data_IF_160822893130
#
_entry.id   IF_160822893130
#
_cell.length_a   1.000
_cell.length_b   1.000
_cell.length_c   1.000
_cell.angle_alpha   90.00
_cell.angle_beta   90.00
_cell.angle_gamma   90.00
#
_symmetry.space_group_name_H-M   'P 1'
#
loop_
_entity.id
_entity.type
_entity.pdbx_description
1 polymer ?
#
# COMPACT_ATOMS: atom_id res chain seq x y z
N UNK A 1 -9.23 12.32 -6.75
CA UNK A 1 -8.94 11.80 -7.72
C UNK A 1 -8.25 12.11 -8.92
N UNK A 2 -7.72 11.60 -9.60
CA UNK A 2 -6.93 12.47 -10.94
C UNK A 2 -6.82 11.39 -11.75
N UNK A 3 -7.09 11.61 -13.00
CA UNK A 3 -7.58 10.70 -14.40
C UNK A 3 -6.07 10.77 -15.58
N UNK A 4 -5.57 10.07 -15.51
CA UNK A 4 -3.49 9.74 -16.41
C UNK A 4 -4.96 9.33 -17.40
N UNK A 5 -5.54 8.95 -18.12
CA UNK A 5 -6.48 8.20 -19.18
C UNK A 5 -8.09 7.63 -18.79
N UNK A 6 -9.13 7.25 -19.52
CA UNK A 6 -9.68 6.83 -19.66
C UNK A 6 -10.29 5.46 -18.41
N UNK A 7 -9.12 4.81 -18.31
CA UNK A 7 -9.01 3.65 -17.23
C UNK A 7 -8.40 3.65 -16.21
N UNK A 8 -7.26 4.85 -16.55
CA UNK A 8 -5.95 4.80 -15.19
C UNK A 8 -6.51 5.65 -14.69
N UNK A 9 -6.64 5.72 -12.99
CA UNK A 9 -6.80 7.25 -12.38
C UNK A 9 -5.90 6.90 -10.77
N UNK A 10 -5.48 8.00 -10.46
CA UNK A 10 -4.77 8.16 -9.15
C UNK A 10 -5.83 8.55 -8.29
N UNK A 11 -6.15 7.42 -7.42
CA UNK A 11 -6.99 8.23 -5.85
C UNK A 11 -6.29 7.78 -5.08
N UNK A 12 -6.53 8.91 -4.36
CA UNK A 12 -5.47 8.95 -3.02
C UNK A 12 -4.54 8.57 -2.70
N UNK A 13 -3.65 8.81 -3.50
CA UNK A 13 -2.17 8.45 -4.12
C UNK A 13 -2.08 6.99 -4.74
N UNK A 14 -2.90 6.31 -5.01
CA UNK A 14 -3.04 4.92 -5.79
C UNK A 14 -3.86 4.56 -7.02
N UNK A 15 -2.85 4.40 -7.89
CA UNK A 15 -2.86 3.93 -9.17
C UNK A 15 -4.14 3.24 -9.39
N UNK A 16 -4.95 2.99 -10.20
CA UNK A 16 -6.47 2.10 -10.09
C UNK A 16 -6.18 2.20 -11.81
N UNK A 17 -6.67 0.74 -11.73
CA UNK A 17 -7.50 0.38 -13.04
C UNK A 17 -8.63 0.38 -13.06
N UNK A 18 -9.38 0.85 -13.64
CA UNK A 18 -10.90 1.05 -13.60
C UNK A 18 -11.96 0.07 -14.03
N UNK A 19 -10.50 -0.57 -15.25
CA UNK A 19 -11.76 -1.80 -16.34
C UNK A 19 -11.78 -2.92 -15.37
N UNK A 20 -10.28 -3.11 -14.54
CA UNK A 20 -10.10 -4.52 -14.12
C UNK A 20 -10.39 -4.21 -12.46
N UNK A 21 -10.79 -2.93 -12.08
CA UNK A 21 -11.32 -2.85 -10.97
C UNK A 21 -9.72 -3.37 -10.02
N UNK A 22 -8.52 -3.00 -9.97
CA UNK A 22 -7.29 -2.95 -9.48
C UNK A 22 -6.03 -2.37 -9.34
N UNK A 23 -5.38 -2.63 -8.85
CA UNK A 23 -4.40 -1.43 -8.05
C UNK A 23 -3.32 -2.10 -8.95
N UNK A 24 -2.52 -0.43 -9.31
CA UNK A 24 -1.18 -0.51 -10.90
C UNK A 24 0.21 -0.08 -10.02
N UNK A 25 0.86 -1.17 -9.76
CA UNK A 25 1.70 -0.58 -9.07
C UNK A 25 2.85 0.30 -10.13
N UNK A 26 3.08 1.35 -9.25
CA UNK A 26 3.69 2.41 -10.22
C UNK A 26 5.53 2.37 -11.04
N UNK A 27 5.76 0.95 -10.20
CA UNK A 27 7.48 0.92 -10.78
C UNK A 27 7.10 0.35 -11.90
N UNK A 28 6.09 0.02 -12.50
CA UNK A 28 5.35 -0.18 -14.07
C UNK A 28 5.30 0.51 -14.91
N UNK A 29 5.25 1.59 -14.48
CA UNK A 29 4.27 2.69 -15.60
C UNK A 29 4.78 2.91 -16.52
N UNK A 30 6.32 3.42 -16.17
CA UNK A 30 7.39 4.27 -17.37
C UNK A 30 8.15 2.93 -18.16
N UNK A 31 8.24 2.01 -17.39
CA UNK A 31 8.94 0.75 -18.54
C UNK A 31 7.88 0.14 -19.58
N UNK A 32 7.31 -0.01 -18.96
CA UNK A 32 5.44 -0.35 -19.98
C UNK A 32 5.26 0.63 -21.09
N UNK A 33 5.73 1.89 -20.58
CA UNK A 33 5.30 3.48 -21.67
C UNK A 33 3.94 3.44 -21.13
N UNK A 34 3.48 3.38 -20.22
CA UNK A 34 1.87 4.14 -19.63
C UNK A 34 2.09 5.44 -19.74
N UNK A 35 3.30 6.49 -18.94
CA UNK A 35 3.31 7.27 -19.18
C UNK A 35 4.68 7.67 -19.02
N UNK A 36 4.78 8.94 -19.33
CA UNK A 36 6.25 9.22 -19.70
C UNK A 36 6.96 9.93 -18.36
N UNK A 37 8.26 9.82 -18.23
CA UNK A 37 9.17 10.40 -17.11
C UNK A 37 8.42 11.69 -16.60
N UNK A 38 7.91 12.52 -17.62
CA UNK A 38 7.65 13.86 -17.00
C UNK A 38 6.29 13.88 -16.00
N UNK A 39 5.40 12.81 -16.85
CA UNK A 39 4.06 12.06 -16.62
C UNK A 39 4.17 11.64 -14.88
N UNK A 40 4.97 10.96 -15.16
CA UNK A 40 5.58 10.14 -13.47
C UNK A 40 6.00 11.39 -12.67
N UNK A 41 7.20 12.16 -12.67
CA UNK A 41 6.89 13.26 -11.69
C UNK A 41 5.85 13.92 -11.23
N UNK A 42 4.94 14.34 -12.53
CA UNK A 42 3.34 15.38 -11.75
C UNK A 42 2.68 14.39 -10.98
N UNK A 43 3.19 12.94 -11.26
CA UNK A 43 1.91 11.57 -10.30
C UNK A 43 2.61 11.82 -9.34
N UNK A 44 3.93 12.08 -8.69
CA UNK A 44 4.55 12.18 -7.53
C UNK A 44 4.85 13.18 -6.65
N UNK A 45 4.48 14.41 -6.91
CA UNK A 45 3.81 16.27 -7.37
C UNK A 45 2.59 15.78 -6.61
N UNK A 46 1.40 15.06 -6.98
CA UNK A 46 0.02 14.48 -7.12
C UNK A 46 0.14 13.84 -5.59
N UNK A 47 1.06 13.06 -4.90
CA UNK A 47 1.07 12.47 -4.19
C UNK A 47 1.00 10.89 -4.24
N UNK A 48 1.75 10.42 -5.46
CA UNK A 48 1.74 8.98 -6.02
C UNK A 48 2.43 8.48 -4.55
N UNK A 49 1.76 7.35 -4.14
CA UNK A 49 2.41 6.03 -3.29
C UNK A 49 3.76 5.28 -3.46
N UNK A 50 5.02 5.65 -2.79
CA UNK A 50 5.47 4.55 -2.91
C UNK A 50 5.55 2.97 -2.31
N UNK A 51 4.93 1.99 -3.19
CA UNK A 51 5.13 1.03 -2.51
C UNK A 51 5.89 0.25 -1.99
N UNK A 52 7.11 0.41 -1.97
CA UNK A 52 8.27 -0.07 -1.56
C UNK A 52 8.33 0.27 -0.01
N UNK A 53 8.13 1.87 0.13
CA UNK A 53 8.31 2.73 1.79
C UNK A 53 6.86 2.16 2.28
N UNK A 54 5.45 1.53 1.72
CA UNK A 54 4.05 1.12 2.57
C UNK A 54 4.42 -0.14 3.06
N UNK A 55 4.93 -0.68 2.81
CA UNK A 55 4.84 -2.24 2.70
C UNK A 55 5.69 -2.44 3.46
N UNK A 56 5.88 -3.20 4.77
CA UNK A 56 6.69 -3.83 5.43
C UNK A 56 7.08 -5.55 5.36
N UNK A 57 7.87 -5.83 5.84
CA UNK A 57 8.16 -7.30 5.97
C UNK A 57 7.53 -8.50 6.58
N UNK A 58 7.34 -7.54 8.11
CA UNK A 58 6.46 -7.92 9.35
C UNK A 58 5.30 -8.65 8.88
N UNK A 59 4.38 -7.83 7.96
CA UNK A 59 3.14 -7.64 7.61
C UNK A 59 2.18 -7.85 6.26
N UNK A 60 1.19 -8.85 5.67
CA UNK A 60 1.16 -8.91 5.08
C UNK A 60 -0.53 -8.25 4.66
N UNK A 61 -0.41 -7.52 5.82
CA UNK A 61 -1.98 -6.63 5.98
C UNK A 61 -1.47 -5.15 5.89
N UNK A 62 -1.85 -4.11 4.67
CA UNK A 62 -1.88 -3.14 4.83
C UNK A 62 -3.87 -2.33 4.98
N UNK A 63 -3.46 -1.35 6.30
CA UNK A 63 -4.61 -0.48 6.16
C UNK A 63 -4.49 1.08 5.51
N UNK A 64 -5.98 1.27 4.51
CA UNK A 64 -5.83 2.52 3.69
C UNK A 64 -7.12 3.41 4.69
N UNK A 65 -7.38 4.26 4.14
CA UNK A 65 -8.41 4.96 4.97
C UNK A 65 -8.72 6.31 3.98
N UNK A 66 -9.43 5.07 2.93
CA UNK A 66 -9.64 5.68 1.84
C UNK A 66 -10.72 5.22 1.35
N UNK A 67 -12.07 5.92 1.63
CA UNK A 67 -13.66 5.30 1.49
C UNK A 67 -13.50 5.33 -0.36
N UNK A 68 -12.69 6.27 -1.05
CA UNK A 68 -13.31 6.27 -2.46
C UNK A 68 -12.23 5.35 -3.38
N UNK A 69 -11.21 4.88 -2.57
CA UNK A 69 -10.59 3.82 -3.45
C UNK A 69 -11.21 2.61 -2.93
N UNK A 70 -11.39 2.45 -2.19
CA UNK A 70 -12.76 0.96 -2.00
C UNK A 70 -13.99 0.73 -2.93
N UNK A 71 -13.93 2.22 -3.66
CA UNK A 71 -15.32 1.86 -4.86
C UNK A 71 -14.32 1.72 -5.78
N UNK A 72 -13.49 1.66 -5.99
CA UNK A 72 -12.93 1.50 -7.22
C UNK A 72 -11.73 0.13 -7.37
N UNK A 73 -11.81 -0.61 -6.49
CA UNK A 73 -10.72 -1.88 -6.14
C UNK A 73 -12.16 -2.63 -5.89
N UNK A 74 -12.08 -3.93 -6.67
CA UNK A 74 -12.60 -5.54 -6.36
C UNK A 74 -11.96 -5.97 -4.79
N UNK A 75 -12.71 -6.48 -3.87
CA UNK A 75 -12.30 -6.68 -2.55
C UNK A 75 -12.99 -8.54 -2.20
N UNK A 76 -12.07 -9.35 -1.60
CA UNK A 76 -12.82 -10.87 -1.05
C UNK A 76 -12.32 -10.72 0.44
N UNK A 77 -13.14 -11.52 1.02
CA UNK A 77 -13.15 -11.93 2.24
C UNK A 77 -11.15 -13.08 2.44
N UNK A 78 -10.53 -12.62 3.31
CA UNK A 78 -8.93 -13.20 3.25
C UNK A 78 -8.75 -13.49 5.31
N UNK A 79 -8.96 -14.53 5.38
CA UNK A 79 -8.05 -14.73 6.75
C UNK A 79 -6.71 -14.74 7.04
N UNK A 80 -6.30 -14.42 8.18
CA UNK A 80 -4.69 -13.32 8.75
C UNK A 80 -5.04 -13.76 10.17
N UNK A 81 -3.38 -14.39 10.73
CA UNK A 81 -3.14 -14.56 11.83
C UNK A 81 -2.62 -13.53 12.57
N UNK A 82 -2.88 -12.75 13.53
CA UNK A 82 -1.61 -12.78 14.64
C UNK A 82 -0.79 -12.99 15.48
N UNK A 83 0.41 -13.24 14.91
CA UNK A 83 1.16 -14.02 15.86
C UNK A 83 2.12 -13.27 17.14
N UNK A 84 2.81 -13.78 17.86
CA UNK A 84 3.46 -13.79 19.21
C UNK A 84 4.53 -12.70 19.02
N UNK A 85 5.14 -12.01 18.22
CA UNK A 85 6.10 -11.44 17.96
C UNK A 85 5.33 -9.89 17.13
N UNK A 86 3.92 -9.87 17.00
CA UNK A 86 3.10 -8.96 16.76
C UNK A 86 2.93 -9.20 14.89
N UNK A 87 3.60 -9.70 14.30
CA UNK A 87 3.38 -9.71 12.69
C UNK A 87 1.81 -10.35 12.43
N UNK A 88 1.29 -9.97 11.18
CA UNK A 88 0.15 -10.21 10.77
C UNK A 88 0.42 -11.00 9.32
N UNK A 89 0.20 -12.18 9.52
CA UNK A 89 0.43 -12.96 8.37
C UNK A 89 -0.92 -13.75 7.76
N UNK A 90 -1.33 -13.61 6.24
CA UNK A 90 -2.34 -14.56 6.10
C UNK A 90 -2.00 -15.81 6.27
N UNK A 91 -3.45 -16.27 6.41
CA UNK A 91 -3.19 -17.08 6.82
C UNK A 91 -2.92 -19.08 5.72
N UNK A 92 -2.53 -18.25 5.10
CA UNK A 92 -1.90 -19.82 3.87
C UNK A 92 -0.15 -19.87 3.58
N UNK A 93 -0.06 -18.45 4.41
CA UNK A 93 1.63 -18.37 4.37
C UNK A 93 2.03 -19.36 5.52
N UNK A 94 1.99 -19.85 6.68
CA UNK A 94 1.96 -20.43 7.65
C UNK A 94 3.52 -21.29 7.16
N UNK A 95 3.26 -21.75 5.81
CA UNK A 95 4.78 -22.50 5.43
C UNK A 95 5.89 -21.91 5.63
N UNK A 96 5.97 -21.19 5.85
CA UNK A 96 7.34 -19.90 6.51
C UNK A 96 7.59 -19.52 8.23
N UNK A 97 6.81 -19.79 9.01
CA UNK A 97 6.53 -19.55 10.15
C UNK A 97 8.03 -20.22 10.82
N UNK A 98 8.46 -19.15 11.55
CA UNK A 98 9.70 -19.74 12.68
C UNK A 98 9.14 -20.23 13.27
N UNK A 99 9.46 -21.62 13.94
CA UNK A 99 8.86 -22.27 15.13
C UNK A 99 8.52 -21.80 16.18
N UNK A 100 9.21 -20.68 16.76
CA UNK A 100 8.75 -19.81 17.76
C UNK A 100 7.70 -18.86 17.85
N UNK A 101 7.16 -18.75 16.28
CA UNK A 101 5.40 -17.98 16.62
C UNK A 101 4.28 -18.52 16.94
N UNK A 102 3.84 -18.29 17.52
CA UNK A 102 2.62 -18.61 18.17
C UNK A 102 1.62 -17.92 17.73
N UNK A 103 0.09 -18.49 17.28
CA UNK A 103 -0.72 -17.86 16.65
C UNK A 103 -1.01 -17.89 17.80
N UNK A 104 -1.62 -16.24 17.96
CA UNK A 104 -2.42 -15.03 18.77
C UNK A 104 -3.93 -14.99 18.80
N UNK A 105 -3.71 -15.16 17.10
CA UNK A 105 -5.82 -14.54 16.87
C UNK A 105 -5.59 -15.22 15.79
N UNK A 106 -6.55 -15.23 15.20
CA UNK A 106 -7.08 -15.30 13.66
C UNK A 106 -8.20 -14.59 13.60
N UNK A 107 -8.13 -13.88 12.30
CA UNK A 107 -9.48 -12.87 12.29
C UNK A 107 -9.31 -12.87 10.06
N UNK A 108 -10.72 -12.42 10.47
CA UNK A 108 -11.02 -12.05 8.73
C UNK A 108 -11.03 -10.85 7.97
N UNK A 109 -10.89 -10.21 7.31
CA UNK A 109 -11.26 -8.75 6.53
C UNK A 109 -11.65 -9.04 5.08
N UNK A 110 -12.17 -8.22 4.63
CA UNK A 110 -12.42 -7.93 3.43
C UNK A 110 -11.10 -6.99 2.64
N UNK A 111 -10.50 -7.69 2.08
CA UNK A 111 -9.15 -7.01 1.09
C UNK A 111 -9.44 -7.19 -0.23
N UNK A 112 -8.33 -6.12 -0.85
CA UNK A 112 -8.00 -5.90 -2.37
C UNK A 112 -6.56 -7.13 -2.42
N UNK A 113 -6.50 -7.79 -3.10
CA UNK A 113 -4.85 -8.54 -2.89
C UNK A 113 -4.00 -7.77 -3.71
N UNK A 114 -2.76 -7.30 -3.83
CA UNK A 114 -1.38 -7.45 -4.89
C UNK A 114 -0.20 -8.48 -4.56
N UNK A 115 0.30 -8.29 -5.45
CA UNK A 115 1.51 -9.05 -5.46
C UNK A 115 3.13 -7.69 -5.72
N UNK A 116 3.72 -7.85 -4.77
CA UNK A 116 4.97 -6.66 -4.74
C UNK A 116 5.91 -7.13 -5.86
N UNK A 117 6.69 -6.26 -6.20
CA UNK A 117 7.85 -7.01 -6.88
C UNK A 117 8.64 -7.60 -6.58
N UNK A 118 9.00 -7.93 -5.38
CA UNK A 118 9.57 -8.93 -4.42
C UNK A 118 8.76 -10.31 -4.56
N UNK A 119 7.54 -10.45 -5.34
CA UNK A 119 6.92 -11.53 -5.15
C UNK A 119 5.94 -12.10 -3.88
N UNK A 120 6.20 -11.17 -2.74
CA UNK A 120 5.06 -11.49 -2.14
C UNK A 120 3.71 -10.49 -1.79
N UNK A 121 2.73 -11.32 -1.45
CA UNK A 121 1.72 -10.86 -1.74
C UNK A 121 1.08 -9.91 -0.61
N UNK A 122 0.61 -9.15 -0.84
CA UNK A 122 -0.25 -8.06 0.55
C UNK A 122 -1.93 -7.57 0.36
N UNK A 123 -2.24 -7.87 1.30
CA UNK A 123 -3.69 -7.57 1.70
C UNK A 123 -4.34 -5.88 1.78
N UNK A 124 -4.82 -5.26 1.26
CA UNK A 124 -5.19 -3.66 1.32
C UNK A 124 -6.39 -3.79 1.84
N UNK A 125 -6.88 -3.35 3.08
CA UNK A 125 -8.09 -2.91 3.85
C UNK A 125 -9.06 -2.33 4.30
N UNK A 126 -9.69 -1.71 3.70
CA UNK A 126 -10.33 -0.30 4.47
C UNK A 126 -10.22 -0.16 5.81
N UNK A 127 -10.21 1.50 6.57
CA UNK A 127 -10.08 1.18 7.95
C UNK A 127 -10.88 1.23 8.57
N UNK A 128 -12.10 0.27 9.13
CA UNK A 128 -13.31 -0.06 10.12
C UNK A 128 -12.85 0.38 11.14
N UNK A 129 -12.88 1.81 11.73
CA UNK A 129 -13.32 2.15 12.62
C UNK A 129 -13.84 3.10 13.38
N UNK A 130 -14.88 2.77 14.20
CA UNK A 130 -15.90 3.60 14.97
C UNK A 130 -15.07 4.35 15.65
N UNK A 131 -15.36 5.66 16.31
CA UNK A 131 -14.54 6.77 17.03
C UNK A 131 -13.57 5.87 18.09
N UNK A 132 -13.76 5.06 18.65
CA UNK A 132 -13.28 4.13 19.80
C UNK A 132 -12.50 3.01 19.52
N UNK A 133 -12.32 2.58 18.61
CA UNK A 133 -11.69 0.88 17.86
C UNK A 133 -10.06 1.74 18.23
N UNK A 134 -9.39 0.78 19.23
CA UNK A 134 -8.14 1.18 18.91
C UNK A 134 -7.66 1.30 17.73
N UNK A 135 -6.62 2.19 16.93
CA UNK A 135 -5.77 2.72 16.01
C UNK A 135 -4.80 1.27 15.50
N UNK A 136 -5.00 -0.17 15.55
CA UNK A 136 -4.37 -1.08 15.45
C UNK A 136 -4.76 -1.17 13.96
N UNK A 137 -4.44 -0.69 13.34
CA UNK A 137 -3.74 -0.86 11.77
C UNK A 137 -2.87 -0.84 11.72
N UNK A 138 -1.87 -1.81 11.73
CA UNK A 138 -0.59 -2.01 12.57
C UNK A 138 0.51 -1.41 11.34
N UNK A 139 0.36 -0.57 10.36
CA UNK A 139 1.60 -0.32 9.39
C UNK A 139 1.46 1.71 10.13
N UNK A 140 0.75 2.02 10.77
CA UNK A 140 1.43 3.05 10.81
C UNK A 140 2.51 3.68 12.36
N UNK A 141 2.70 2.50 12.53
CA UNK A 141 3.07 2.53 13.75
C UNK A 141 4.74 2.27 13.47
N UNK A 142 4.92 1.66 12.58
CA UNK A 142 6.20 1.24 12.11
C UNK A 142 6.57 1.73 11.02
N UNK A 143 6.05 2.52 10.30
CA UNK A 143 6.69 3.48 8.64
C UNK A 143 6.87 5.01 9.63
N UNK A 144 7.95 4.81 10.20
CA UNK A 144 8.55 6.69 10.99
C UNK A 144 9.13 6.73 9.13
N UNK A 145 8.37 7.55 8.94
CA UNK A 145 9.26 8.74 7.63
C UNK A 145 9.04 8.43 6.26
N UNK A 146 8.81 9.10 5.66
CA UNK A 146 8.33 9.44 4.02
C UNK A 146 7.58 8.35 3.31
N UNK A 147 5.91 8.45 3.42
CA UNK A 147 5.62 8.01 2.78
C UNK A 147 5.23 8.49 1.48
N UNK A 148 6.10 8.79 0.72
CA UNK A 148 5.85 9.12 -0.71
C UNK A 148 7.29 8.72 -1.22
N UNK A 149 7.37 8.52 -2.77
CA UNK A 149 8.56 8.13 -3.59
C UNK A 149 9.33 9.50 -3.09
N UNK A 150 10.63 9.57 -2.37
CA UNK A 150 11.54 10.33 -2.08
C UNK A 150 12.49 10.81 -3.35
N UNK A 151 12.38 12.50 -3.37
CA UNK A 151 12.67 13.04 -4.80
C UNK A 151 14.32 12.77 -5.09
N UNK A 152 14.66 11.59 -4.75
CA UNK A 152 15.88 10.92 -4.93
C UNK A 152 16.04 10.24 -6.26
N UNK A 153 15.00 9.78 -6.98
CA UNK A 153 14.81 9.05 -8.36
C UNK A 153 15.72 10.13 -9.43
N UNK A 154 15.62 11.39 -9.58
CA UNK A 154 16.34 11.65 -10.54
C UNK A 154 17.43 13.21 -10.01
N UNK A 155 18.60 12.75 -9.62
CA UNK A 155 19.72 12.98 -9.28
C UNK A 155 20.12 14.29 -9.44
N UNK A 156 19.48 15.37 -9.54
CA UNK A 156 19.34 16.83 -10.07
C UNK A 156 18.97 17.90 -9.13
N UNK A 157 18.49 17.22 -7.74
CA UNK A 157 17.66 18.83 -7.02
C UNK A 157 18.31 18.64 -5.79
N UNK A 158 19.22 19.85 -5.89
CA UNK A 158 19.91 20.66 -4.35
C UNK A 158 18.53 20.54 -3.77
N UNK A 159 18.23 20.12 -2.55
CA UNK A 159 16.84 20.20 -1.30
C UNK A 159 17.79 21.60 -0.19
N UNK A 160 16.83 22.49 -0.62
CA UNK A 160 16.57 23.27 0.24
C UNK A 160 15.59 22.99 1.40
N UNK A 161 16.14 22.48 2.47
CA UNK A 161 15.10 22.31 4.00
C UNK A 161 14.34 23.77 4.36
N UNK A 162 13.51 23.93 4.01
CA UNK A 162 12.98 24.52 5.15
C UNK A 162 11.89 23.75 5.93
N UNK A 163 12.64 23.70 7.37
CA UNK A 163 11.92 23.67 8.55
C UNK A 163 11.63 25.19 8.85
N UNK A 164 9.63 24.85 9.29
CA UNK A 164 9.08 25.76 10.02
C UNK A 164 7.98 25.24 10.65
N UNK A 165 7.23 25.00 11.97
CA UNK A 165 6.19 24.56 13.12
C UNK A 165 5.91 23.24 13.34
#
# INVERSE_FOLDING_TARGET
>A
MHFLNKKIALIDGWLVDQDLSCLINPSTLVDNGIVTEQQFEDLIDRGLKNWNSLFISESDLYCENSSELFRHVSTKSHSFHELSNGSIRHSNSIKSQNPGDDVLKTFSLDCHSLTLTDGRDVYIHSHMGGNNDLKKCLNTDLVSQSKYYTAIAFDTRSFIEIEDF
#
